data_IF_211955631174
#
_entry.id   IF_211955631174
#
_cell.length_a   1.000
_cell.length_b   1.000
_cell.length_c   1.000
_cell.angle_alpha   90.00
_cell.angle_beta   90.00
_cell.angle_gamma   90.00
#
_symmetry.space_group_name_H-M   'P 1'
#
loop_
_entity.id
_entity.type
_entity.pdbx_description
1 polymer ?
#
# COMPACT_ATOMS: atom_id res chain seq x y z
N UNK A 1 -2.59 -4.96 -15.87
CA UNK A 1 -3.85 -4.69 -14.59
C UNK A 1 -5.26 -4.64 -14.76
N UNK A 2 -5.78 -4.78 -16.44
CA UNK A 2 -7.25 -5.13 -16.42
C UNK A 2 -7.96 -6.12 -15.78
N UNK A 3 -7.49 -7.20 -16.42
CA UNK A 3 -7.98 -8.47 -15.86
C UNK A 3 -8.16 -8.31 -14.16
N UNK A 4 -7.14 -8.11 -13.26
CA UNK A 4 -7.23 -8.22 -12.20
C UNK A 4 -8.54 -7.02 -11.43
N UNK A 5 -8.05 -5.88 -11.92
CA UNK A 5 -9.38 -4.77 -11.74
C UNK A 5 -10.84 -5.95 -11.76
N UNK A 6 -10.95 -6.01 -13.03
CA UNK A 6 -11.96 -6.58 -13.35
C UNK A 6 -12.70 -7.92 -12.77
N UNK A 7 -11.53 -8.78 -12.08
CA UNK A 7 -12.19 -9.96 -11.30
C UNK A 7 -11.70 -9.69 -10.21
N UNK A 8 -11.97 -8.39 -9.64
CA UNK A 8 -11.53 -8.55 -8.22
C UNK A 8 -10.53 -8.73 -7.66
N UNK A 9 -9.30 -9.13 -8.19
CA UNK A 9 -8.16 -10.14 -8.03
C UNK A 9 -7.49 -9.02 -7.13
N UNK A 10 -7.73 -9.02 -5.76
CA UNK A 10 -7.10 -7.82 -4.65
C UNK A 10 -5.98 -8.02 -3.93
N UNK A 11 -5.57 -9.63 -3.90
CA UNK A 11 -4.11 -10.03 -3.62
C UNK A 11 -3.98 -10.61 -4.71
N UNK A 12 -2.36 -9.85 -4.49
CA UNK A 12 -1.26 -10.30 -5.32
C UNK A 12 0.00 -11.24 -4.45
N UNK A 13 -0.42 -12.18 -4.07
CA UNK A 13 0.66 -13.11 -3.43
C UNK A 13 2.10 -13.23 -4.16
N UNK A 14 3.01 -13.17 -3.31
CA UNK A 14 4.00 -13.58 -3.67
C UNK A 14 5.10 -14.60 -2.97
N UNK A 15 4.86 -16.03 -2.56
CA UNK A 15 5.94 -16.29 -1.90
C UNK A 15 7.37 -16.53 -2.45
N UNK A 16 8.68 -16.02 -1.83
CA UNK A 16 9.70 -15.74 -2.06
C UNK A 16 10.65 -17.13 -1.08
N UNK A 17 11.14 -17.80 -1.60
CA UNK A 17 12.21 -18.74 -1.09
C UNK A 17 13.24 -18.99 -1.70
N UNK A 18 14.68 -19.25 -1.11
CA UNK A 18 15.91 -19.78 -1.81
C UNK A 18 15.38 -21.60 -1.81
N UNK A 19 16.37 -21.69 -3.10
CA UNK A 19 16.27 -22.94 -3.45
C UNK A 19 17.61 -23.78 -3.47
N UNK A 20 17.93 -24.46 -3.08
CA UNK A 20 19.68 -25.27 -2.81
C UNK A 20 20.07 -25.57 -4.10
N UNK A 21 20.67 -24.90 -4.20
CA UNK A 21 21.59 -24.68 -5.80
C UNK A 21 21.38 -23.49 -6.67
N UNK A 22 19.99 -22.94 -6.66
CA UNK A 22 19.88 -21.93 -7.04
C UNK A 22 21.02 -20.34 -6.92
N UNK A 23 22.07 -20.09 -7.83
CA UNK A 23 22.85 -19.03 -7.71
C UNK A 23 21.99 -17.66 -7.12
N UNK A 24 23.14 -16.84 -6.50
CA UNK A 24 22.20 -15.99 -5.32
C UNK A 24 23.49 -15.30 -5.21
N UNK A 25 22.85 -13.60 -5.65
CA UNK A 25 23.93 -12.46 -5.61
C UNK A 25 24.31 -12.21 -4.03
N UNK A 26 23.69 -12.77 -3.38
CA UNK A 26 23.82 -12.64 -1.28
C UNK A 26 24.35 -13.59 -0.86
N UNK A 27 25.22 -13.31 0.44
CA UNK A 27 25.92 -14.31 0.49
C UNK A 27 25.29 -14.95 1.70
N UNK A 28 23.68 -15.15 1.75
CA UNK A 28 22.86 -16.02 3.24
C UNK A 28 21.63 -15.99 2.44
N UNK A 29 21.42 -16.78 0.97
CA UNK A 29 19.95 -16.75 0.00
C UNK A 29 19.33 -17.56 1.25
N UNK A 30 19.90 -18.89 2.04
CA UNK A 30 18.70 -19.42 2.61
C UNK A 30 17.87 -19.24 3.80
N UNK A 31 18.05 -17.90 4.40
CA UNK A 31 17.58 -17.14 5.23
C UNK A 31 15.78 -16.19 4.87
N UNK A 32 15.57 -16.84 3.55
CA UNK A 32 14.76 -15.50 2.33
C UNK A 32 13.65 -16.58 2.51
N UNK A 33 13.03 -16.38 3.21
CA UNK A 33 11.40 -16.92 3.78
C UNK A 33 10.30 -15.94 3.90
N UNK A 34 10.17 -15.56 2.86
CA UNK A 34 8.90 -14.25 2.97
C UNK A 34 7.71 -14.82 1.95
N UNK A 35 6.25 -14.76 2.57
CA UNK A 35 5.01 -14.36 1.64
C UNK A 35 4.57 -12.76 1.19
N UNK A 36 4.51 -12.25 0.58
CA UNK A 36 4.31 -10.96 0.23
C UNK A 36 2.94 -10.61 -0.33
N UNK A 37 2.33 -10.00 0.72
CA UNK A 37 0.81 -9.67 -0.04
C UNK A 37 0.68 -8.73 -0.35
N UNK A 38 0.15 -8.17 -1.41
CA UNK A 38 0.58 -6.79 -2.25
C UNK A 38 -0.94 -6.72 -2.86
N UNK A 39 -1.36 -5.14 -2.43
CA UNK A 39 -2.45 -4.98 -3.01
C UNK A 39 -2.58 -4.45 -3.95
N UNK A 40 -3.47 -4.50 -5.29
CA UNK A 40 -3.76 -5.16 -6.17
C UNK A 40 -4.80 -4.38 -7.16
N UNK A 41 -5.60 -3.59 -6.40
CA UNK A 41 -6.63 -2.60 -6.97
C UNK A 41 -6.64 -1.36 -7.22
N UNK A 42 -5.77 -0.81 -6.26
CA UNK A 42 -5.66 0.97 -6.04
C UNK A 42 -4.25 1.15 -5.96
N UNK A 43 -4.25 2.14 -5.32
CA UNK A 43 -2.64 3.22 -5.41
C UNK A 43 -2.42 3.91 -6.66
N UNK A 44 -1.24 4.38 -6.78
CA UNK A 44 -1.07 4.90 -8.38
C UNK A 44 -1.50 3.47 -9.17
N UNK A 45 -1.55 2.60 -9.48
CA UNK A 45 -2.18 1.23 -10.28
C UNK A 45 -3.41 1.78 -10.43
N UNK A 46 -4.36 2.69 -9.89
CA UNK A 46 -6.04 3.28 -10.67
C UNK A 46 -5.41 3.68 -11.85
N UNK A 47 -4.28 3.98 -12.29
CA UNK A 47 -3.88 4.64 -13.51
C UNK A 47 -4.80 5.78 -13.85
N UNK A 48 -5.10 6.45 -12.60
CA UNK A 48 -5.91 8.34 -12.41
C UNK A 48 -5.09 9.22 -13.05
N UNK A 49 -4.48 9.44 -14.16
CA UNK A 49 -3.43 10.33 -14.06
C UNK A 49 -3.47 11.43 -15.56
N UNK A 50 -3.29 12.69 -15.80
CA UNK A 50 -3.71 13.39 -16.44
C UNK A 50 -2.40 13.77 -17.42
N UNK A 51 -2.46 13.55 -18.44
CA UNK A 51 -0.90 14.06 -19.20
C UNK A 51 -0.53 16.03 -19.70
N UNK A 52 0.64 16.30 -19.26
CA UNK A 52 1.17 17.38 -19.61
C UNK A 52 0.57 18.00 -21.10
N UNK A 53 -0.21 19.49 -21.19
CA UNK A 53 -0.22 20.65 -21.93
C UNK A 53 -1.23 19.24 -22.82
N UNK A 54 -1.92 18.78 -22.01
CA UNK A 54 -3.11 18.47 -22.90
C UNK A 54 -4.88 19.03 -21.90
N UNK A 55 -5.90 19.26 -22.65
CA UNK A 55 -7.03 19.92 -22.13
C UNK A 55 -7.86 20.05 -20.72
N UNK A 56 -7.58 18.33 -20.71
CA UNK A 56 -7.97 17.66 -19.07
C UNK A 56 -7.14 18.14 -18.03
N UNK A 57 -5.89 17.90 -18.86
CA UNK A 57 -4.70 18.33 -17.08
C UNK A 57 -4.71 19.90 -17.12
N UNK A 58 -4.85 20.76 -18.22
CA UNK A 58 -5.33 22.40 -17.70
C UNK A 58 -6.56 22.47 -16.50
N UNK A 59 -7.79 21.76 -17.36
CA UNK A 59 -8.90 22.07 -16.44
C UNK A 59 -8.83 21.44 -14.84
N UNK A 60 -8.03 20.14 -14.78
CA UNK A 60 -7.82 19.64 -13.62
C UNK A 60 -6.59 20.46 -12.35
N UNK A 61 -6.08 20.95 -12.92
CA UNK A 61 -4.83 22.09 -13.25
C UNK A 61 -5.84 23.36 -12.14
N UNK A 62 -6.45 24.03 -13.15
CA UNK A 62 -7.50 25.15 -12.95
C UNK A 62 -7.95 24.76 -11.80
N UNK A 63 -9.23 23.71 -11.96
CA UNK A 63 -10.16 23.32 -10.79
C UNK A 63 -8.80 22.95 -9.17
N UNK A 64 -7.66 22.52 -9.25
CA UNK A 64 -7.06 22.23 -8.03
C UNK A 64 -6.58 23.69 -7.15
N UNK A 65 -5.95 24.63 -8.37
CA UNK A 65 -5.93 25.69 -8.31
C UNK A 65 -6.98 26.96 -7.56
N UNK A 66 -8.14 27.09 -8.24
CA UNK A 66 -8.98 27.64 -7.73
C UNK A 66 -9.70 26.90 -5.89
N UNK A 67 -10.03 25.62 -6.04
CA UNK A 67 -10.26 25.47 -4.74
C UNK A 67 -9.32 24.51 -3.43
N UNK A 68 -8.01 24.23 -3.94
CA UNK A 68 -6.80 23.81 -3.07
C UNK A 68 -5.80 24.75 -3.00
N UNK A 69 -5.78 26.27 -3.47
CA UNK A 69 -4.46 27.07 -3.79
C UNK A 69 -3.66 26.84 -2.71
N UNK A 70 -3.47 26.51 -1.59
CA UNK A 70 -1.88 26.04 -0.56
C UNK A 70 -1.62 24.98 -1.19
N UNK A 71 -2.42 23.85 -1.77
CA UNK A 71 -1.66 22.99 -1.98
C UNK A 71 -1.18 22.30 -3.40
N UNK A 72 -1.93 23.38 -4.24
CA UNK A 72 -1.37 23.92 -5.82
C UNK A 72 -0.23 24.46 -5.53
N UNK A 73 0.21 25.15 -4.46
CA UNK A 73 1.39 25.73 -4.35
C UNK A 73 2.55 25.11 -4.49
N UNK A 74 2.44 23.61 -4.09
CA UNK A 74 3.14 22.98 -3.55
C UNK A 74 3.65 22.39 -4.87
N UNK A 75 3.42 22.52 -6.14
CA UNK A 75 3.33 22.23 -7.54
C UNK A 75 4.58 22.88 -8.07
N UNK A 76 5.93 22.75 -8.14
CA UNK A 76 7.22 23.20 -8.09
C UNK A 76 7.46 24.00 -9.75
N UNK A 77 6.70 22.81 -10.74
CA UNK A 77 6.38 23.55 -12.00
C UNK A 77 5.13 22.93 -12.59
N UNK A 78 4.10 23.79 -12.58
CA UNK A 78 2.73 23.32 -12.94
C UNK A 78 2.50 23.62 -14.56
N UNK A 79 3.34 24.63 -15.02
CA UNK A 79 2.49 24.42 -16.64
C UNK A 79 3.82 23.29 -17.06
N UNK A 80 4.45 22.58 -16.61
CA UNK A 80 5.31 21.35 -17.36
C UNK A 80 4.66 20.02 -16.43
N UNK A 81 3.86 19.81 -15.82
CA UNK A 81 3.45 18.66 -14.82
C UNK A 81 2.55 17.63 -15.27
N UNK A 82 2.73 16.50 -15.15
CA UNK A 82 1.65 15.53 -15.42
C UNK A 82 1.87 15.61 -14.10
N UNK A 83 -0.29 14.75 -13.70
CA UNK A 83 -0.92 15.20 -12.87
C UNK A 83 -1.06 13.44 -12.58
N UNK A 84 -0.84 13.02 -11.08
CA UNK A 84 -1.30 12.04 -11.06
C UNK A 84 -2.01 11.55 -9.62
N UNK A 85 -2.95 10.37 -9.30
CA UNK A 85 -4.28 10.69 -8.22
C UNK A 85 -3.54 9.18 -7.47
N UNK A 86 -3.23 8.88 -6.37
CA UNK A 86 -2.83 7.99 -5.27
C UNK A 86 -4.65 7.72 -4.75
N UNK A 87 -5.16 6.90 -5.20
CA UNK A 87 -6.25 6.60 -4.18
C UNK A 87 -5.51 4.95 -3.22
N UNK A 88 -6.21 5.32 -1.91
CA UNK A 88 -5.82 4.31 -0.87
C UNK A 88 -7.12 4.65 0.45
N UNK A 89 -7.65 3.44 -0.04
CA UNK A 89 -9.10 3.16 0.89
C UNK A 89 -9.16 2.51 2.46
N UNK A 90 -10.03 2.54 2.88
CA UNK A 90 -10.04 1.89 4.31
C UNK A 90 -9.81 0.16 3.98
N UNK A 91 -11.18 0.36 3.34
CA UNK A 91 -11.54 -0.61 2.12
C UNK A 91 -10.66 -2.02 1.73
N UNK A 92 -9.90 -1.12 0.96
CA UNK A 92 -8.82 -2.12 0.05
C UNK A 92 -7.92 -2.43 0.94
N UNK A 93 -7.03 -1.53 1.94
CA UNK A 93 -6.62 -2.06 3.34
C UNK A 93 -7.04 -2.97 4.03
N UNK A 94 -8.18 -2.98 4.56
CA UNK A 94 -8.47 -4.06 5.62
C UNK A 94 -8.85 -5.60 4.75
N UNK A 95 -9.20 -5.20 3.67
CA UNK A 95 -9.41 -6.85 3.17
C UNK A 95 -8.12 -7.51 2.89
N UNK A 96 -7.19 -6.17 2.71
CA UNK A 96 -6.06 -6.98 2.22
C UNK A 96 -4.96 -7.42 3.65
N UNK A 97 -5.26 -7.04 4.05
CA UNK A 97 -4.21 -7.05 5.60
C UNK A 97 -4.93 -8.32 6.14
N UNK A 98 -6.46 -8.00 5.96
CA UNK A 98 -7.16 -9.46 7.06
C UNK A 98 -6.64 -11.15 6.06
N UNK A 99 -6.57 -10.98 4.72
CA UNK A 99 -6.13 -12.02 4.25
C UNK A 99 -4.41 -12.06 4.56
N UNK A 100 -3.67 -11.29 4.40
CA UNK A 100 -2.46 -11.29 5.14
C UNK A 100 -2.25 -12.17 6.62
N UNK A 101 -3.12 -11.75 7.66
CA UNK A 101 -3.05 -11.88 9.16
C UNK A 101 -3.67 -13.53 9.12
N UNK A 102 -4.77 -13.54 8.20
CA UNK A 102 -5.36 -15.07 7.92
C UNK A 102 -4.49 -16.23 7.79
N UNK A 103 -3.53 -15.90 6.38
CA UNK A 103 -2.40 -16.46 5.68
C UNK A 103 -1.67 -17.04 7.16
N UNK A 104 -0.91 -15.69 7.97
CA UNK A 104 -0.27 -15.91 8.72
C UNK A 104 -0.40 -17.19 9.92
N UNK A 105 -2.21 -16.58 10.33
CA UNK A 105 -2.47 -17.82 11.09
C UNK A 105 -2.03 -19.13 10.89
N UNK A 106 -2.96 -19.28 9.61
CA UNK A 106 -3.16 -20.70 9.25
C UNK A 106 -2.01 -21.53 8.79
N UNK A 107 -0.48 -20.69 8.35
CA UNK A 107 0.53 -21.04 8.01
C UNK A 107 2.15 -20.94 9.05
N UNK A 108 1.22 -20.54 10.40
CA UNK A 108 1.95 -20.61 11.77
C UNK A 108 3.18 -19.54 11.17
N UNK A 109 2.95 -18.59 10.48
CA UNK A 109 4.04 -17.26 10.18
C UNK A 109 4.25 -16.44 11.61
N UNK A 110 5.48 -16.39 12.31
CA UNK A 110 5.91 -15.09 13.43
C UNK A 110 5.36 -13.84 13.34
N UNK A 111 5.42 -13.57 12.43
CA UNK A 111 4.85 -12.24 11.95
C UNK A 111 3.89 -11.56 11.06
N UNK A 112 3.50 -10.63 11.13
CA UNK A 112 3.17 -10.21 9.41
C UNK A 112 3.81 -8.26 9.95
N UNK A 113 4.11 -8.03 8.91
CA UNK A 113 5.09 -6.67 8.87
C UNK A 113 3.85 -5.75 7.38
N UNK A 114 3.51 -4.58 8.12
CA UNK A 114 2.97 -3.85 7.21
C UNK A 114 4.25 -2.52 6.52
N UNK A 115 3.88 -2.52 5.10
CA UNK A 115 5.42 -2.02 4.62
C UNK A 115 4.80 -0.78 4.45
N UNK A 116 5.22 0.91 4.60
CA UNK A 116 4.38 1.90 4.21
C UNK A 116 5.62 3.26 4.22
N UNK A 117 5.34 4.22 3.67
CA UNK A 117 5.75 5.41 3.23
C UNK A 117 4.94 6.47 4.24
N UNK A 118 4.38 6.09 5.47
CA UNK A 118 3.42 6.95 6.11
C UNK A 118 4.03 8.42 6.52
N UNK A 119 5.27 8.31 6.61
CA UNK A 119 5.96 9.26 7.35
C UNK A 119 5.83 10.60 6.54
N UNK A 120 6.08 10.23 4.91
CA UNK A 120 5.62 11.70 3.61
C UNK A 120 4.27 11.19 3.21
N UNK A 121 3.50 10.27 3.18
CA UNK A 121 2.18 10.54 2.84
C UNK A 121 1.31 9.59 4.03
N UNK A 122 0.98 10.58 4.65
CA UNK A 122 0.39 10.61 6.00
C UNK A 122 -0.91 10.20 5.81
N UNK A 123 -1.62 10.33 4.82
CA UNK A 123 -3.03 10.13 4.52
C UNK A 123 -3.71 8.97 3.36
N UNK A 124 -2.66 8.34 2.91
CA UNK A 124 -2.56 6.91 2.26
C UNK A 124 -1.64 5.98 3.04
N UNK A 125 -0.50 6.24 2.93
CA UNK A 125 0.16 5.01 3.07
C UNK A 125 0.44 5.03 4.96
N UNK A 126 0.94 6.19 5.53
CA UNK A 126 0.18 6.62 6.53
C UNK A 126 -1.29 5.77 7.20
N UNK A 127 -2.64 6.19 6.28
CA UNK A 127 -3.77 5.34 6.81
C UNK A 127 -3.70 4.44 6.48
N UNK A 128 -3.20 3.54 5.57
CA UNK A 128 -2.95 1.95 5.40
C UNK A 128 -2.83 1.45 7.16
N UNK A 129 -1.65 1.94 6.96
CA UNK A 129 -0.87 1.37 9.08
C UNK A 129 -1.96 1.39 9.53
N UNK A 130 -2.31 2.52 9.88
CA UNK A 130 -3.13 2.52 10.83
C UNK A 130 -4.26 1.66 10.64
N UNK A 131 -5.11 2.03 9.49
CA UNK A 131 -6.26 0.60 9.35
C UNK A 131 -5.59 -0.26 9.55
N UNK A 132 -4.45 -0.79 9.18
CA UNK A 132 -4.14 -2.12 9.40
C UNK A 132 -3.78 -2.45 11.08
N UNK A 133 -3.48 -2.26 12.38
CA UNK A 133 -3.41 -1.83 13.36
C UNK A 133 -4.88 -2.35 14.07
N UNK A 134 -5.62 -1.34 13.45
CA UNK A 134 -6.64 -1.18 14.23
C UNK A 134 -7.86 -2.44 13.68
N UNK A 135 -7.82 -2.90 12.78
CA UNK A 135 -8.08 -3.85 11.83
C UNK A 135 -7.26 -5.67 13.02
N UNK A 136 -5.85 -5.39 12.93
CA UNK A 136 -5.49 -6.75 13.70
C UNK A 136 -6.03 -6.59 15.25
N UNK A 137 -5.99 -5.46 15.81
CA UNK A 137 -6.94 -5.32 17.09
C UNK A 137 -7.96 -5.83 17.13
N UNK A 138 -9.04 -5.23 16.34
CA UNK A 138 -10.62 -5.94 16.41
C UNK A 138 -11.17 -6.93 15.51
N UNK A 139 -10.49 -7.33 15.20
CA UNK A 139 -10.74 -8.59 14.66
C UNK A 139 -9.71 -9.95 14.58
N UNK A 140 -8.33 -9.59 15.31
CA UNK A 140 -7.44 -10.91 15.46
C UNK A 140 -6.89 -10.92 17.08
N UNK A 141 -7.45 -9.88 17.85
CA UNK A 141 -7.09 -9.75 19.20
C UNK A 141 -6.16 -10.99 20.32
N UNK A 142 -7.11 -11.89 19.62
CA UNK A 142 -6.87 -13.37 20.14
C UNK A 142 -5.37 -14.15 19.81
N UNK A 143 -4.73 -13.46 19.04
CA UNK A 143 -4.60 -14.25 17.69
C UNK A 143 -2.77 -13.40 17.41
N UNK A 144 -3.33 -12.12 17.77
CA UNK A 144 -1.68 -10.74 17.31
C UNK A 144 -1.82 -10.30 19.01
N UNK A 145 -0.65 -10.03 18.45
CA UNK A 145 0.14 -8.27 19.36
C UNK A 145 0.76 -7.53 18.64
N UNK A 146 -0.16 -6.48 18.57
CA UNK A 146 0.77 -5.10 17.82
C UNK A 146 1.36 -4.41 18.05
N UNK A 147 2.21 -3.58 16.89
CA UNK A 147 3.30 -2.67 17.89
C UNK A 147 2.60 -1.31 18.81
N UNK A 148 1.45 -1.12 17.81
CA UNK A 148 0.58 0.06 18.65
C UNK A 148 -0.27 -0.69 19.85
N UNK A 149 -0.16 -1.98 20.29
CA UNK A 149 -0.14 -2.45 21.66
C UNK A 149 1.10 -2.14 22.62
N UNK A 150 1.80 -2.52 21.94
CA UNK A 150 3.15 -2.52 22.46
C UNK A 150 3.43 -0.75 22.71
N UNK A 151 3.26 0.03 22.06
CA UNK A 151 3.73 1.12 22.04
C UNK A 151 2.61 1.96 23.35
N UNK A 152 1.88 1.65 23.64
CA UNK A 152 1.04 1.97 24.74
C UNK A 152 1.04 1.16 26.01
N UNK A 153 2.31 0.16 26.18
CA UNK A 153 2.67 -0.26 27.72
C UNK A 153 3.62 0.10 27.91
N UNK A 154 4.58 0.96 27.26
CA UNK A 154 6.01 1.59 27.04
C UNK A 154 6.04 2.66 28.21
#
# INVERSE_FOLDING_TARGET
MALRQMLDLYVCLRPVRWFKGVPSPVKHPEKVDMTIFRENTEDIYAGIEFETGTAENREFLALFKQHFPKAYGKIRFPDSSGIGIKPVSREGSERLIRSAIEYAVAHKRRSVTFVHKGNIQKFTEGAFRNWGYQLAEREFGDATYTWEQWERTK
#
